data_IF_219347579536
#
_entry.id   IF_219347579536
#
_cell.length_a   1.000
_cell.length_b   1.000
_cell.length_c   1.000
_cell.angle_alpha   90.00
_cell.angle_beta   90.00
_cell.angle_gamma   90.00
#
_symmetry.space_group_name_H-M   'P 1'
#
loop_
_entity.id
_entity.type
_entity.pdbx_description
1 polymer ?
#
# COMPACT_ATOMS: atom_id res chain seq x y z
N UNK A 1 21.12 31.20 -4.36
CA UNK A 1 20.18 31.25 -3.15
C UNK A 1 18.57 31.21 -3.92
N UNK A 2 17.80 29.75 -4.16
CA UNK A 2 16.98 29.33 -3.84
C UNK A 2 16.62 28.18 -3.74
N UNK A 3 15.95 28.46 -1.96
CA UNK A 3 15.92 27.26 -1.26
C UNK A 3 15.16 25.89 -2.01
N UNK A 4 16.23 24.97 -1.91
CA UNK A 4 14.28 23.35 -2.51
C UNK A 4 13.85 23.65 -1.43
N UNK A 5 12.94 23.78 -2.12
CA UNK A 5 10.98 23.54 -2.15
C UNK A 5 11.01 22.36 -0.88
N UNK A 6 10.63 22.90 0.33
CA UNK A 6 10.57 21.81 1.06
C UNK A 6 9.54 20.90 1.12
N UNK A 7 9.92 19.36 0.87
CA UNK A 7 9.68 18.51 0.40
C UNK A 7 8.08 18.37 0.71
N UNK A 8 7.04 18.49 -0.09
CA UNK A 8 5.49 18.58 0.04
C UNK A 8 5.13 17.11 -0.03
N UNK A 9 5.28 16.39 1.70
CA UNK A 9 4.50 15.34 1.97
C UNK A 9 3.20 15.58 1.59
N UNK A 10 2.54 14.18 0.40
CA UNK A 10 1.03 14.05 -0.15
C UNK A 10 0.29 15.04 1.05
N UNK A 11 -0.48 15.89 0.44
CA UNK A 11 -1.26 16.42 1.81
C UNK A 11 -2.37 15.26 1.75
N UNK A 12 -2.43 14.28 2.57
CA UNK A 12 -3.92 13.46 2.64
C UNK A 12 -5.06 14.19 2.92
N UNK A 13 -4.87 15.37 3.50
CA UNK A 13 -6.24 16.24 3.87
C UNK A 13 -6.95 16.73 2.96
N UNK A 14 -6.40 17.65 2.10
CA UNK A 14 -6.70 17.83 0.82
C UNK A 14 -7.34 16.92 -0.45
N UNK A 15 -6.23 15.81 -0.20
CA UNK A 15 -6.65 14.22 -1.11
C UNK A 15 -8.19 14.23 -0.23
N UNK A 16 -8.44 13.75 0.61
CA UNK A 16 -9.48 13.66 1.30
C UNK A 16 -10.56 14.21 0.98
N UNK A 17 -10.11 16.12 1.20
CA UNK A 17 -11.48 16.95 1.19
C UNK A 17 -11.70 16.47 -0.78
N UNK A 18 -10.95 16.15 -1.41
CA UNK A 18 -11.29 16.56 -3.32
C UNK A 18 -12.08 14.93 -3.22
N UNK A 19 -12.10 14.15 -2.24
CA UNK A 19 -12.78 12.36 -2.04
C UNK A 19 -14.15 13.27 -2.19
N UNK A 20 -14.35 13.88 -0.92
CA UNK A 20 -15.36 14.54 -0.22
C UNK A 20 -16.42 15.17 -1.31
N UNK A 21 -15.51 15.57 -2.19
CA UNK A 21 -16.74 16.74 -3.34
C UNK A 21 -17.80 16.53 -3.96
N UNK A 22 -17.53 15.03 -5.15
CA UNK A 22 -18.07 14.53 -5.74
C UNK A 22 -18.13 13.00 -5.95
N UNK A 23 -18.76 12.12 -7.02
CA UNK A 23 -18.06 10.73 -7.22
C UNK A 23 -17.07 10.46 -7.79
N UNK A 24 -16.93 12.06 -8.45
CA UNK A 24 -15.92 11.64 -10.18
C UNK A 24 -15.01 11.89 -8.96
N UNK A 25 -14.44 13.00 -8.04
CA UNK A 25 -13.22 13.10 -7.26
C UNK A 25 -12.86 11.86 -6.52
N UNK A 26 -13.96 11.52 -6.36
CA UNK A 26 -13.82 10.01 -5.20
C UNK A 26 -13.01 9.19 -5.71
N UNK A 27 -13.55 8.97 -7.23
CA UNK A 27 -12.74 7.59 -8.27
C UNK A 27 -11.79 7.80 -8.24
N UNK A 28 -11.19 9.47 -8.08
CA UNK A 28 -9.90 9.48 -8.52
C UNK A 28 -8.78 9.75 -6.94
N UNK A 29 -9.58 10.39 -6.02
CA UNK A 29 -8.36 10.60 -4.87
C UNK A 29 -8.42 9.39 -3.75
N UNK A 30 -9.61 8.60 -3.92
CA UNK A 30 -9.85 7.19 -2.78
C UNK A 30 -8.55 5.96 -3.20
N UNK A 31 -8.46 5.77 -4.38
CA UNK A 31 -7.50 5.08 -4.63
C UNK A 31 -5.74 5.36 -4.46
N UNK A 32 -6.00 6.74 -4.36
CA UNK A 32 -4.45 7.61 -4.16
C UNK A 32 -4.01 7.32 -2.74
N UNK A 33 -5.45 7.39 -1.91
CA UNK A 33 -5.43 7.29 -0.32
C UNK A 33 -4.87 5.92 0.22
N UNK A 34 -5.58 5.18 -0.71
CA UNK A 34 -5.42 3.62 -0.70
C UNK A 34 -3.74 3.04 -0.81
N UNK A 35 -3.08 3.46 -1.72
CA UNK A 35 -2.01 3.59 -2.56
C UNK A 35 -0.76 3.85 -1.46
N UNK A 36 -0.89 5.04 -1.16
CA UNK A 36 0.34 5.52 -0.16
C UNK A 36 0.58 5.08 1.09
N UNK A 37 1.44 3.77 0.80
CA UNK A 37 2.55 3.14 2.59
C UNK A 37 2.72 4.48 2.88
N UNK A 38 2.90 5.57 3.08
CA UNK A 38 3.20 6.57 3.97
C UNK A 38 2.22 6.97 5.07
N UNK A 39 0.42 6.27 4.30
CA UNK A 39 -0.37 5.84 5.43
C UNK A 39 -0.05 4.86 6.49
N UNK A 40 1.14 4.13 6.48
CA UNK A 40 1.73 2.95 7.34
C UNK A 40 2.16 3.66 9.01
N UNK A 41 2.27 4.99 8.93
CA UNK A 41 2.74 5.55 9.92
C UNK A 41 1.86 6.15 11.01
N UNK A 42 1.03 6.91 10.35
CA UNK A 42 0.08 8.02 10.41
C UNK A 42 -0.83 7.30 11.53
N UNK A 43 -1.40 6.56 11.20
CA UNK A 43 -1.77 5.45 11.90
C UNK A 43 -1.68 5.11 13.27
N UNK A 44 -0.26 5.44 13.69
CA UNK A 44 0.75 5.08 15.15
C UNK A 44 0.77 6.16 16.22
N UNK A 45 0.45 7.59 15.65
CA UNK A 45 0.72 8.36 16.04
C UNK A 45 -0.87 9.00 17.18
N UNK A 46 -1.06 8.77 18.49
CA UNK A 46 -1.78 8.76 19.23
C UNK A 46 -2.31 10.60 19.12
N UNK A 47 -1.76 11.49 18.99
CA UNK A 47 -2.13 12.57 18.67
C UNK A 47 -2.61 13.71 17.69
N UNK A 48 -2.97 12.55 16.33
CA UNK A 48 -3.51 13.13 15.14
C UNK A 48 -5.19 12.78 15.14
N UNK A 49 -5.53 12.58 15.75
CA UNK A 49 -7.61 13.02 15.08
C UNK A 49 -8.52 12.67 16.62
N UNK A 50 -8.56 13.81 17.43
CA UNK A 50 -9.68 13.40 17.94
C UNK A 50 -11.15 13.36 17.31
N UNK A 51 -11.35 12.19 16.59
CA UNK A 51 -12.55 11.75 16.03
C UNK A 51 -13.67 12.33 17.36
N UNK A 52 -14.61 13.15 16.98
CA UNK A 52 -15.59 13.67 17.59
C UNK A 52 -16.43 12.55 18.26
N UNK A 53 -16.72 12.78 19.65
CA UNK A 53 -17.33 11.84 20.45
C UNK A 53 -17.88 10.80 19.60
N UNK A 54 -17.37 9.59 19.81
CA UNK A 54 -18.79 8.43 19.09
C UNK A 54 -20.34 8.87 19.12
N UNK A 55 -20.83 9.53 19.90
CA UNK A 55 -22.05 9.96 19.82
C UNK A 55 -22.41 10.51 18.84
N UNK A 56 -21.72 12.06 18.84
CA UNK A 56 -21.95 12.65 17.58
C UNK A 56 -21.79 12.11 16.78
N UNK A 57 -20.95 11.51 15.78
CA UNK A 57 -21.06 10.68 14.85
C UNK A 57 -22.32 9.49 14.66
N UNK A 58 -22.56 8.73 15.44
CA UNK A 58 -23.79 8.25 15.34
C UNK A 58 -24.83 9.27 15.03
N UNK A 59 -25.22 10.14 15.59
CA UNK A 59 -26.22 11.26 15.75
C UNK A 59 -26.38 11.61 14.23
N UNK A 60 -25.20 12.16 13.49
CA UNK A 60 -25.03 12.63 12.54
C UNK A 60 -25.02 11.72 11.31
N UNK A 61 -25.06 10.03 11.51
CA UNK A 61 -25.57 9.36 10.39
C UNK A 61 -26.83 8.65 9.99
N UNK A 62 -27.44 8.99 11.51
CA UNK A 62 -28.98 8.72 11.62
C UNK A 62 -29.77 9.60 11.47
N UNK A 63 -29.01 11.62 11.44
CA UNK A 63 -29.98 11.98 10.95
C UNK A 63 -30.55 11.82 9.02
N UNK A 64 -31.74 12.59 8.94
CA UNK A 64 -32.22 12.37 7.65
C UNK A 64 -31.92 13.27 6.91
N UNK A 65 -31.15 13.52 5.94
CA UNK A 65 -31.29 14.33 4.45
C UNK A 65 -32.21 15.51 4.89
N UNK A 66 -31.92 16.86 4.56
CA UNK A 66 -32.77 17.35 4.24
C UNK A 66 -33.63 17.42 3.23
N UNK A 67 -35.53 17.68 2.88
CA UNK A 67 -35.73 17.32 1.70
C UNK A 67 -35.57 18.31 0.50
N UNK A 68 -35.06 19.38 0.91
CA UNK A 68 -34.51 20.24 -0.23
C UNK A 68 -33.73 19.59 -0.76
N UNK A 69 -33.08 18.44 -0.75
CA UNK A 69 -31.71 18.30 -1.13
C UNK A 69 -31.81 16.88 -1.45
N UNK A 70 -33.59 15.76 -0.95
CA UNK A 70 -33.50 14.55 -1.40
C UNK A 70 -35.43 14.47 -0.98
N UNK A 71 -35.61 14.18 -2.15
CA UNK A 71 -37.28 13.69 -1.92
C UNK A 71 -37.27 12.37 -1.19
N UNK A 72 -36.58 11.69 -1.40
CA UNK A 72 -36.16 10.32 -0.30
C UNK A 72 -35.58 10.59 0.98
N UNK A 73 -36.62 9.79 2.07
CA UNK A 73 -35.93 9.97 3.29
C UNK A 73 -34.57 9.19 4.03
N UNK A 74 -33.78 9.27 2.94
CA UNK A 74 -32.21 9.13 3.38
C UNK A 74 -31.54 9.44 4.71
N UNK A 75 -30.56 8.65 4.90
CA UNK A 75 -29.55 8.58 6.41
C UNK A 75 -28.77 9.53 5.34
N UNK A 76 -27.82 10.24 6.34
CA UNK A 76 -26.55 10.81 6.08
C UNK A 76 -25.43 9.66 5.83
N UNK A 77 -25.60 8.43 6.57
CA UNK A 77 -25.15 7.27 6.72
C UNK A 77 -24.71 6.83 5.29
N UNK A 78 -26.36 6.59 4.32
CA UNK A 78 -26.13 6.24 3.20
C UNK A 78 -25.33 6.91 2.31
N UNK A 79 -24.82 7.90 2.42
CA UNK A 79 -23.74 9.03 1.58
C UNK A 79 -22.01 8.70 1.69
N UNK A 80 -22.04 7.78 2.71
CA UNK A 80 -20.70 7.21 3.50
C UNK A 80 -20.35 6.16 2.61
N UNK A 81 -19.08 6.69 1.62
CA UNK A 81 -18.35 5.60 0.98
C UNK A 81 -16.97 5.36 1.53
N UNK A 82 -16.43 6.39 2.46
CA UNK A 82 -14.95 6.20 3.19
C UNK A 82 -15.13 6.03 4.48
N UNK A 83 -14.67 4.75 5.07
CA UNK A 83 -14.68 4.90 6.57
C UNK A 83 -12.98 4.61 6.65
N UNK A 84 -12.63 5.64 7.92
CA UNK A 84 -11.46 5.03 8.86
C UNK A 84 -11.48 4.88 10.49
N UNK A 85 -10.92 3.58 10.39
CA UNK A 85 -12.05 3.24 11.92
C UNK A 85 -10.31 2.96 12.75
N UNK A 86 -10.23 4.29 13.52
CA UNK A 86 -9.14 4.01 13.99
C UNK A 86 -8.89 3.10 15.28
N UNK A 87 -7.38 3.63 16.10
CA UNK A 87 -7.28 2.63 17.03
C UNK A 87 -7.85 2.77 18.54
N UNK A 88 -8.64 3.79 18.35
CA UNK A 88 -9.44 4.57 19.74
C UNK A 88 -10.51 4.61 20.13
N UNK A 89 -11.43 3.94 19.29
CA UNK A 89 -12.57 3.72 18.98
C UNK A 89 -13.22 2.33 20.06
N UNK A 90 -14.08 2.41 20.71
CA UNK A 90 -14.35 0.94 21.68
C UNK A 90 -15.13 -0.19 20.44
N UNK A 91 -15.24 -0.89 20.03
CA UNK A 91 -15.42 -2.05 18.98
C UNK A 91 -16.80 -2.38 19.00
N UNK A 92 -16.95 -2.03 20.08
CA UNK A 92 -19.26 -1.94 19.77
C UNK A 92 -19.49 -0.95 18.80
N UNK A 93 -18.81 0.13 18.82
CA UNK A 93 -19.29 1.74 17.79
C UNK A 93 -19.08 1.04 16.76
N UNK A 94 -17.72 0.28 16.14
CA UNK A 94 -17.81 0.26 14.80
C UNK A 94 -18.68 -0.80 14.27
N UNK A 95 -19.70 -1.93 14.79
CA UNK A 95 -20.60 -2.64 14.78
C UNK A 95 -21.65 -1.27 14.04
N UNK A 96 -22.11 -0.71 14.85
CA UNK A 96 -22.95 0.87 14.83
C UNK A 96 -23.11 1.05 13.65
N UNK A 97 -21.53 2.11 13.49
CA UNK A 97 -21.47 3.04 12.23
C UNK A 97 -21.59 1.96 11.03
N UNK A 98 -21.25 0.77 10.98
CA UNK A 98 -20.68 -0.17 9.83
C UNK A 98 -22.37 -0.48 9.67
N UNK A 99 -23.26 -0.63 10.67
CA UNK A 99 -24.75 -1.09 10.27
C UNK A 99 -25.80 0.28 9.43
N UNK A 100 -24.90 1.40 10.19
CA UNK A 100 -25.38 2.76 9.58
C UNK A 100 -25.40 3.20 7.85
N UNK A 101 -23.63 2.60 7.75
CA UNK A 101 -23.24 3.08 6.41
C UNK A 101 -23.26 1.55 5.48
N UNK A 102 -23.80 1.41 4.87
CA UNK A 102 -24.64 0.29 4.04
C UNK A 102 -23.79 0.35 2.38
N UNK A 103 -23.59 1.45 2.27
CA UNK A 103 -23.02 2.16 0.82
C UNK A 103 -21.58 2.28 0.99
N UNK A 104 -20.74 1.87 2.02
CA UNK A 104 -19.39 2.23 1.88
C UNK A 104 -18.36 1.10 1.23
N UNK A 105 -17.44 1.69 0.76
CA UNK A 105 -16.67 1.16 -0.68
C UNK A 105 -15.70 1.44 -0.07
N UNK A 106 -14.69 1.84 0.63
CA UNK A 106 -13.19 1.94 1.09
C UNK A 106 -13.31 2.07 2.39
N UNK A 107 -12.46 0.67 3.41
CA UNK A 107 -12.29 0.74 4.32
C UNK A 107 -10.59 0.54 4.86
N UNK A 108 -10.25 1.56 6.04
CA UNK A 108 -9.26 1.48 6.63
C UNK A 108 -9.59 1.24 8.30
N UNK A 109 -9.19 -0.29 8.79
CA UNK A 109 -9.58 -0.41 9.86
C UNK A 109 -8.46 -1.52 10.59
N UNK A 110 -8.44 -0.79 11.81
CA UNK A 110 -7.25 -1.38 12.93
C UNK A 110 -8.18 -2.41 13.68
N UNK A 111 -7.46 -3.57 13.72
CA UNK A 111 -8.59 -4.76 14.24
C UNK A 111 -7.37 -5.50 15.83
N UNK A 112 -8.01 -4.71 16.78
CA UNK A 112 -7.74 -4.88 18.03
C UNK A 112 -8.58 -6.05 19.08
N UNK A 113 -7.53 -6.67 19.96
CA UNK A 113 -8.28 -7.94 20.85
C UNK A 113 -9.42 -7.75 21.00
N UNK A 114 -10.22 -8.74 20.88
CA UNK A 114 -11.83 -8.27 21.71
C UNK A 114 -12.62 -9.27 21.01
N UNK A 115 -13.97 -9.26 21.46
CA UNK A 115 -15.19 -10.51 21.12
C UNK A 115 -15.58 -10.36 19.84
N UNK A 116 -15.01 -8.86 19.14
CA UNK A 116 -15.53 -8.78 17.94
C UNK A 116 -15.67 -10.00 16.19
N UNK A 117 -16.45 -10.51 15.94
CA UNK A 117 -15.99 -10.89 14.73
C UNK A 117 -15.65 -10.21 13.79
N UNK A 118 -15.00 -9.62 13.19
CA UNK A 118 -14.23 -8.57 12.08
C UNK A 118 -14.94 -9.14 10.59
N UNK A 119 -14.58 -10.63 10.16
CA UNK A 119 -14.87 -11.05 9.01
C UNK A 119 -15.75 -11.11 8.74
N UNK A 120 -17.25 -12.09 9.32
CA UNK A 120 -18.59 -11.90 9.08
C UNK A 120 -19.44 -10.23 8.74
N UNK A 121 -18.71 -9.30 10.07
CA UNK A 121 -19.81 -8.35 9.63
C UNK A 121 -18.89 -7.23 8.39
N UNK A 122 -17.81 -7.35 7.79
CA UNK A 122 -17.11 -7.24 6.72
C UNK A 122 -17.74 -7.39 5.48
N UNK A 123 -17.71 -8.75 5.64
CA UNK A 123 -18.45 -9.78 4.59
C UNK A 123 -19.65 -9.10 4.41
N UNK A 124 -20.65 -8.40 4.99
CA UNK A 124 -21.88 -8.19 4.82
C UNK A 124 -21.54 -6.84 3.86
N UNK A 125 -21.18 -6.09 3.98
CA UNK A 125 -20.68 -4.89 2.82
C UNK A 125 -20.44 -4.93 1.28
N UNK A 126 -21.61 -5.42 1.06
CA UNK A 126 -21.91 -5.74 -0.15
C UNK A 126 -21.18 -4.76 -1.53
N UNK A 127 -21.03 -3.41 -1.12
CA UNK A 127 -20.62 -2.33 -1.98
C UNK A 127 -18.88 -1.60 -1.96
N UNK A 128 -18.15 -3.23 -0.77
CA UNK A 128 -16.90 -2.58 -0.53
C UNK A 128 -16.05 -3.18 -1.36
N UNK A 129 -15.16 -2.40 -2.07
CA UNK A 129 -14.17 -2.52 -3.41
C UNK A 129 -12.91 -2.48 -2.54
N UNK A 130 -11.82 -1.23 -2.00
CA UNK A 130 -11.06 -1.60 -1.11
C UNK A 130 -10.96 -1.74 0.68
N UNK A 131 -9.71 -2.43 0.64
CA UNK A 131 -10.30 -2.80 2.06
C UNK A 131 -8.22 -3.17 2.83
N UNK A 132 -8.28 -2.12 3.82
CA UNK A 132 -7.06 -2.35 4.84
C UNK A 132 -7.09 -2.27 5.93
N UNK A 133 -7.14 -3.76 6.78
CA UNK A 133 -6.51 -4.04 8.11
C UNK A 133 -5.18 -4.09 8.41
N UNK A 134 -5.36 -3.11 9.46
CA UNK A 134 -4.31 -3.79 10.39
C UNK A 134 -4.77 -4.55 11.76
N UNK A 135 -4.09 -5.92 11.44
CA UNK A 135 -5.15 -7.18 12.66
C UNK A 135 -3.82 -7.18 13.92
N UNK A 136 -3.89 -6.95 14.76
CA UNK A 136 -3.49 -7.69 15.81
C UNK A 136 -4.69 -8.82 16.78
N UNK A 137 -5.56 -9.31 15.98
CA UNK A 137 -6.08 -9.82 16.39
C UNK A 137 -6.92 -10.60 15.40
N UNK A 138 -7.41 -12.45 15.43
CA UNK A 138 -7.95 -12.97 14.01
C UNK A 138 -9.20 -12.38 13.61
N UNK A 139 -9.32 -12.48 12.12
CA UNK A 139 -10.14 -12.02 11.46
C UNK A 139 -11.48 -12.31 11.29
N UNK A 140 -11.79 -14.00 11.79
CA UNK A 140 -12.36 -14.81 11.66
C UNK A 140 -12.31 -15.81 13.72
N UNK A 141 -13.27 -16.12 14.12
CA UNK A 141 -12.88 -17.17 15.39
C UNK A 141 -13.20 -18.76 14.34
N UNK A 142 -11.86 -19.40 15.18
CA UNK A 142 -10.91 -21.02 15.10
C UNK A 142 -12.14 -21.86 14.48
N UNK A 143 -13.69 -21.10 15.01
CA UNK A 143 -14.63 -22.31 14.81
C UNK A 143 -15.39 -21.87 13.59
N UNK A 144 -14.95 -20.54 12.91
CA UNK A 144 -16.14 -20.23 12.17
C UNK A 144 -15.29 -20.63 10.52
N UNK A 145 -16.14 -22.24 10.47
CA UNK A 145 -15.75 -22.39 8.48
C UNK A 145 -16.59 -21.85 7.92
N UNK A 146 -17.75 -20.93 8.25
CA UNK A 146 -18.31 -20.14 7.12
C UNK A 146 -17.82 -19.76 6.32
N UNK A 147 -17.86 -19.85 4.96
CA UNK A 147 -17.14 -19.13 3.50
C UNK A 147 -17.84 -17.66 3.80
N UNK A 148 -16.86 -16.87 3.51
CA UNK A 148 -17.11 -15.79 3.57
C UNK A 148 -17.06 -14.39 2.27
N UNK A 149 -17.83 -14.63 1.28
CA UNK A 149 -17.50 -13.92 0.07
C UNK A 149 -17.45 -12.41 0.17
N UNK A 150 -16.64 -11.65 -0.54
CA UNK A 150 -17.10 -10.44 -0.49
C UNK A 150 -16.76 -10.33 -2.29
N UNK A 151 -18.06 -9.90 -2.56
CA UNK A 151 -18.46 -9.84 -4.29
C UNK A 151 -17.71 -8.80 -4.91
N UNK A 152 -17.01 -8.11 -4.32
CA UNK A 152 -16.99 -6.73 -5.07
C UNK A 152 -15.68 -5.92 -4.76
N UNK A 153 -14.74 -6.52 -3.61
CA UNK A 153 -13.60 -6.37 -3.54
C UNK A 153 -12.71 -6.31 -4.19
N UNK A 154 -11.90 -5.63 -4.53
CA UNK A 154 -10.95 -5.47 -5.66
C UNK A 154 -9.75 -4.93 -5.41
N UNK A 155 -9.81 -4.07 -3.83
CA UNK A 155 -8.02 -3.73 -3.38
C UNK A 155 -8.06 -4.43 -1.82
N UNK A 156 -6.82 -5.68 -1.78
CA UNK A 156 -6.57 -5.43 -0.32
C UNK A 156 -5.59 -5.77 0.55
N UNK A 157 -5.47 -4.87 1.32
CA UNK A 157 -4.05 -4.54 2.10
C UNK A 157 -4.44 -5.45 3.52
N UNK A 158 -3.29 -6.23 3.80
CA UNK A 158 -3.57 -6.95 5.04
C UNK A 158 -2.08 -7.05 5.79
N UNK A 159 -1.89 -6.37 6.93
CA UNK A 159 -0.88 -6.01 7.85
C UNK A 159 -1.12 -7.02 8.95
N UNK A 160 -0.30 -8.27 9.26
CA UNK A 160 -0.95 -9.24 10.43
C UNK A 160 0.12 -8.79 10.77
N UNK A 161 0.08 -8.48 12.61
CA UNK A 161 0.76 -8.51 13.49
C UNK A 161 1.36 -9.81 14.03
N UNK A 162 0.97 -10.66 14.30
CA UNK A 162 0.83 -12.04 14.73
C UNK A 162 0.24 -13.35 14.07
N UNK A 163 0.36 -14.25 13.71
CA UNK A 163 0.11 -15.69 13.17
C UNK A 163 -1.43 -15.75 13.33
N UNK A 164 -1.87 -15.85 14.65
CA UNK A 164 -2.71 -15.81 14.90
C UNK A 164 -4.08 -15.13 14.95
N UNK A 165 -3.68 -13.78 14.36
CA UNK A 165 -4.55 -12.70 14.11
C UNK A 165 -4.94 -13.19 12.28
N UNK A 166 -4.15 -14.05 11.64
CA UNK A 166 -4.81 -14.63 10.10
C UNK A 166 -6.15 -15.22 10.78
N UNK A 167 -7.04 -14.98 9.01
CA UNK A 167 -8.40 -15.41 9.45
C UNK A 167 -8.94 -15.14 7.87
N UNK A 168 -8.26 -15.40 6.73
CA UNK A 168 -8.43 -15.20 5.67
C UNK A 168 -8.51 -16.63 4.71
N UNK A 169 -8.44 -17.69 5.51
CA UNK A 169 -8.59 -19.07 4.98
C UNK A 169 -9.95 -19.15 3.99
N UNK A 170 -11.19 -18.83 5.02
CA UNK A 170 -12.20 -19.24 4.37
C UNK A 170 -13.18 -17.90 3.51
N UNK A 171 -12.32 -16.99 3.11
CA UNK A 171 -12.20 -16.06 2.27
C UNK A 171 -12.94 -16.35 1.17
N UNK A 172 -13.31 -15.15 -0.27
CA UNK A 172 -14.18 -15.48 -0.94
C UNK A 172 -13.70 -14.27 -1.93
N UNK A 173 -12.71 -14.10 -2.51
CA UNK A 173 -12.50 -13.02 -3.40
C UNK A 173 -12.64 -12.94 -5.13
N UNK A 174 -13.90 -12.78 -5.39
CA UNK A 174 -13.95 -13.26 -6.94
C UNK A 174 -13.28 -12.00 -7.75
N UNK A 175 -13.02 -10.49 -7.08
CA UNK A 175 -12.48 -9.75 -7.99
C UNK A 175 -11.19 -9.20 -7.22
N UNK A 176 -10.46 -9.77 -6.40
CA UNK A 176 -9.43 -9.20 -5.98
C UNK A 176 -8.26 -9.42 -6.75
N UNK A 177 -7.87 -7.96 -7.41
CA UNK A 177 -6.43 -7.21 -8.57
C UNK A 177 -5.50 -6.95 -7.86
N UNK A 178 -5.68 -6.16 -6.85
CA UNK A 178 -4.55 -5.47 -5.60
C UNK A 178 -4.31 -6.20 -3.99
N UNK A 179 -3.12 -6.69 -4.26
CA UNK A 179 -2.72 -7.17 -2.79
C UNK A 179 -1.55 -6.63 -2.41
N UNK A 180 -1.81 -6.54 -0.69
CA UNK A 180 -0.77 -5.85 -0.07
C UNK A 180 -0.54 -7.04 1.46
N UNK A 181 0.34 -8.01 1.23
CA UNK A 181 0.64 -8.84 2.68
C UNK A 181 1.62 -8.57 3.34
N UNK A 182 1.84 -7.79 4.52
CA UNK A 182 3.35 -7.80 5.33
C UNK A 182 2.38 -8.58 6.74
N UNK A 183 3.43 -9.50 7.20
CA UNK A 183 3.50 -10.14 8.37
C UNK A 183 4.54 -9.58 9.35
N UNK A 184 4.18 -8.97 10.46
CA UNK A 184 5.36 -8.14 10.95
C UNK A 184 6.13 -9.27 11.96
N UNK A 185 5.32 -10.16 13.10
CA UNK A 185 6.01 -10.88 14.01
C UNK A 185 5.95 -12.54 13.67
N UNK A 186 6.82 -13.26 13.33
CA UNK A 186 6.32 -14.52 12.92
C UNK A 186 6.05 -14.55 12.13
N UNK A 187 6.93 -14.70 10.65
CA UNK A 187 5.78 -14.52 9.41
C UNK A 187 5.75 -16.37 8.95
N UNK A 188 4.64 -16.76 9.36
CA UNK A 188 3.86 -17.71 8.49
C UNK A 188 3.71 -17.77 6.89
N UNK A 189 5.24 -18.48 6.35
CA UNK A 189 5.41 -18.14 4.99
C UNK A 189 4.34 -19.02 4.02
N UNK A 190 4.22 -20.20 5.01
CA UNK A 190 3.04 -21.36 3.98
C UNK A 190 1.62 -20.54 4.03
N UNK A 191 1.44 -19.79 5.05
CA UNK A 191 0.22 -19.55 4.46
C UNK A 191 -0.26 -18.35 3.61
N UNK A 192 0.94 -17.46 3.45
CA UNK A 192 0.84 -16.19 2.65
C UNK A 192 1.26 -17.10 1.05
N UNK A 193 1.86 -18.17 0.73
CA UNK A 193 2.21 -18.84 -0.17
C UNK A 193 0.71 -19.58 -0.93
N UNK A 194 -0.39 -20.19 0.32
CA UNK A 194 -1.01 -20.53 0.29
C UNK A 194 -2.43 -19.70 -0.41
N UNK A 195 -2.51 -18.31 -0.09
CA UNK A 195 -3.13 -17.32 -0.57
C UNK A 195 -3.02 -16.98 -1.36
N UNK A 196 -1.57 -16.78 -1.80
CA UNK A 196 -1.42 -16.81 -3.42
C UNK A 196 -1.60 -17.71 -4.44
N UNK A 197 -1.35 -18.53 -3.91
CA UNK A 197 -2.10 -19.63 -4.83
C UNK A 197 -3.11 -19.65 -5.39
N UNK A 198 -4.09 -19.30 -4.60
CA UNK A 198 -5.53 -19.43 -4.69
C UNK A 198 -6.24 -18.26 -5.40
N UNK A 199 -5.43 -17.03 -5.26
CA UNK A 199 -5.69 -15.54 -5.51
C UNK A 199 -4.51 -14.70 -6.60
N UNK A 200 -3.40 -15.37 -6.91
CA UNK A 200 -2.24 -14.84 -7.78
C UNK A 200 -2.89 -14.45 -8.70
N UNK A 201 -3.75 -15.73 -9.44
CA UNK A 201 -3.54 -15.44 -10.42
C UNK A 201 -4.29 -14.51 -11.19
N UNK A 202 -5.29 -13.76 -10.50
CA UNK A 202 -6.00 -12.83 -10.65
C UNK A 202 -5.08 -11.35 -9.91
N UNK A 203 -3.74 -11.39 -9.97
CA UNK A 203 -3.54 -9.55 -9.50
C UNK A 203 -2.73 -9.29 -10.66
N UNK A 204 -3.13 -7.93 -10.58
CA UNK A 204 -2.27 -7.07 -11.45
C UNK A 204 -1.29 -6.44 -10.94
N UNK A 205 -1.25 -6.34 -9.77
CA UNK A 205 -0.48 -5.45 -8.82
C UNK A 205 -0.08 -5.92 -7.41
N UNK A 206 0.89 -6.70 -7.21
CA UNK A 206 1.32 -7.27 -5.78
C UNK A 206 2.33 -5.83 -5.10
N UNK A 207 2.35 -6.09 -3.63
CA UNK A 207 3.08 -5.27 -2.88
C UNK A 207 4.18 -7.13 -2.40
N UNK A 208 5.63 -6.82 -2.03
CA UNK A 208 6.23 -7.85 -2.06
C UNK A 208 6.75 -7.83 -0.66
N UNK A 209 6.56 -8.32 0.20
CA UNK A 209 7.13 -8.45 1.75
C UNK A 209 8.51 -8.68 1.81
N UNK A 210 9.75 -8.24 2.02
CA UNK A 210 10.99 -8.99 2.20
C UNK A 210 11.12 -10.07 2.41
N UNK A 211 10.59 -10.33 3.90
CA UNK A 211 10.15 -12.27 4.09
C UNK A 211 9.81 -12.76 3.32
N UNK A 212 8.80 -12.53 2.53
CA UNK A 212 8.18 -13.40 1.49
C UNK A 212 9.21 -13.35 0.34
N UNK A 213 10.40 -13.09 0.00
CA UNK A 213 11.05 -12.40 -1.19
C UNK A 213 11.65 -13.65 -1.99
N UNK A 214 12.02 -14.43 -0.81
CA UNK A 214 12.78 -15.60 -1.75
C UNK A 214 12.14 -16.14 -2.43
N UNK A 215 11.09 -16.52 -1.44
CA UNK A 215 10.17 -17.68 -1.45
C UNK A 215 9.05 -18.03 -2.69
N UNK A 216 8.32 -16.50 -2.96
CA UNK A 216 7.63 -16.26 -3.85
C UNK A 216 8.22 -15.68 -5.46
N UNK A 217 9.76 -14.96 -4.97
CA UNK A 217 10.31 -14.59 -6.39
C UNK A 217 10.92 -15.56 -7.28
N UNK A 218 11.30 -17.04 -6.89
CA UNK A 218 11.67 -18.17 -8.02
C UNK A 218 10.44 -18.74 -8.34
N UNK A 219 8.75 -18.42 -8.08
CA UNK A 219 7.72 -19.08 -8.55
C UNK A 219 6.72 -17.55 -8.82
N UNK A 220 7.11 -16.49 -9.30
CA UNK A 220 6.43 -15.33 -8.93
C UNK A 220 5.78 -15.36 -10.28
N UNK A 221 6.31 -15.85 -11.55
CA UNK A 221 5.43 -16.21 -13.12
C UNK A 221 4.55 -17.22 -12.65
N UNK A 222 4.41 -18.17 -12.11
CA UNK A 222 3.32 -18.95 -12.11
C UNK A 222 2.34 -19.09 -10.97
N UNK A 223 2.72 -18.03 -9.65
CA UNK A 223 1.85 -17.65 -9.10
C UNK A 223 0.89 -16.62 -8.98
N UNK A 224 1.36 -15.45 -9.76
CA UNK A 224 0.70 -14.16 -10.25
C UNK A 224 1.18 -13.99 -11.76
N UNK A 225 0.48 -14.72 -12.62
CA UNK A 225 1.02 -14.84 -14.06
C UNK A 225 0.57 -13.45 -15.20
N UNK A 226 -0.84 -12.69 -14.19
CA UNK A 226 -0.92 -11.42 -14.46
C UNK A 226 -0.53 -10.24 -14.48
N UNK A 227 0.37 -10.62 -13.21
CA UNK A 227 0.94 -9.28 -12.51
C UNK A 227 1.82 -8.46 -13.54
N UNK A 228 1.44 -6.80 -13.78
CA UNK A 228 2.02 -6.08 -14.36
C UNK A 228 2.90 -4.56 -13.65
N UNK A 229 2.13 -4.43 -11.92
CA UNK A 229 2.89 -3.70 -11.16
C UNK A 229 3.51 -4.68 -9.73
N UNK A 230 4.84 -5.09 -9.56
CA UNK A 230 5.44 -5.15 -8.41
C UNK A 230 5.86 -4.17 -7.26
N UNK A 231 5.18 -4.09 -6.26
CA UNK A 231 6.19 -3.11 -4.96
C UNK A 231 7.01 -3.83 -4.39
N UNK A 232 8.16 -3.34 -4.03
CA UNK A 232 8.97 -4.43 -3.40
C UNK A 232 9.73 -3.15 -2.27
N UNK A 233 10.15 -3.63 -0.69
CA UNK A 233 10.91 -2.78 -0.19
C UNK A 233 12.55 -1.91 -0.30
N UNK A 234 13.00 -2.96 -1.34
CA UNK A 234 14.46 -2.75 -1.39
C UNK A 234 15.02 -3.66 -2.55
N UNK A 235 15.86 -2.67 -3.64
CA UNK A 235 16.36 -3.55 -5.14
C UNK A 235 16.89 -5.13 -4.76
N UNK A 236 17.79 -4.99 -2.98
CA UNK A 236 18.47 -6.53 -3.06
C UNK A 236 17.57 -7.56 -2.37
N UNK A 237 16.04 -7.15 -2.64
CA UNK A 237 15.26 -8.64 -2.70
C UNK A 237 15.88 -9.72 -3.65
N UNK A 238 16.41 -9.20 -5.03
CA UNK A 238 16.11 -9.97 -6.13
C UNK A 238 18.11 -10.82 -5.57
N UNK A 239 18.61 -10.15 -4.99
CA UNK A 239 20.00 -11.38 -4.99
C UNK A 239 20.08 -12.46 -3.59
N UNK A 240 20.54 -13.43 -4.16
CA UNK A 240 21.43 -13.86 -5.52
C UNK A 240 20.74 -14.90 -6.07
N UNK A 241 19.28 -14.69 -6.80
CA UNK A 241 18.61 -15.48 -7.60
C UNK A 241 19.65 -15.50 -8.40
N UNK A 242 20.29 -17.06 -9.28
CA UNK A 242 20.98 -17.45 -10.49
C UNK A 242 19.71 -16.55 -11.42
N UNK A 243 20.56 -16.55 -12.34
CA UNK A 243 20.06 -15.51 -13.34
C UNK A 243 19.14 -15.92 -14.76
N UNK A 244 17.82 -15.68 -14.04
CA UNK A 244 16.77 -16.20 -14.66
C UNK A 244 15.45 -14.98 -14.71
N UNK A 245 14.68 -15.27 -15.41
CA UNK A 245 13.61 -14.09 -15.75
C UNK A 245 13.11 -14.42 -14.46
N UNK A 246 12.16 -13.59 -13.44
CA UNK A 246 11.44 -13.48 -12.40
C UNK A 246 10.01 -13.09 -12.92
N UNK A 247 10.07 -12.46 -13.83
CA UNK A 247 8.33 -12.43 -14.30
C UNK A 247 8.18 -11.83 -15.63
N UNK A 248 7.68 -12.36 -16.83
CA UNK A 248 7.72 -11.64 -18.14
C UNK A 248 6.79 -10.38 -18.39
N UNK A 249 5.33 -10.68 -17.19
CA UNK A 249 4.54 -9.39 -17.59
C UNK A 249 4.81 -7.88 -17.03
N UNK A 250 5.60 -8.18 -15.68
CA UNK A 250 6.01 -6.82 -14.93
C UNK A 250 6.20 -5.93 -16.28
N UNK A 251 5.76 -5.00 -16.02
CA UNK A 251 6.11 -3.60 -16.80
C UNK A 251 6.55 -2.09 -15.75
N UNK A 252 5.79 -2.56 -14.70
CA UNK A 252 6.19 -1.40 -13.25
C UNK A 252 6.94 -2.09 -12.28
N UNK A 253 8.02 -1.80 -11.92
CA UNK A 253 8.21 -2.13 -10.55
C UNK A 253 9.00 -0.84 -9.70
N UNK A 254 8.31 -0.76 -8.60
CA UNK A 254 8.78 0.66 -7.49
C UNK A 254 9.66 -0.14 -6.29
N UNK A 255 9.99 0.67 -5.94
CA UNK A 255 11.15 0.72 -4.58
C UNK A 255 10.28 1.31 -3.59
N UNK A 256 10.28 1.02 -2.63
CA UNK A 256 9.91 1.79 -1.29
C UNK A 256 11.10 2.38 -0.82
N UNK A 257 12.24 1.82 -0.73
CA UNK A 257 12.99 2.42 0.27
C UNK A 257 14.73 2.83 -0.72
N UNK A 258 14.56 2.85 -2.26
CA UNK A 258 15.81 2.79 -2.80
C UNK A 258 15.57 4.54 -3.02
N UNK A 259 17.19 5.10 -2.43
CA UNK A 259 17.17 6.03 -2.82
C UNK A 259 18.63 6.42 -3.52
N UNK A 260 18.89 7.99 -3.28
CA UNK A 260 20.16 8.36 -4.02
C UNK A 260 21.19 7.71 -2.82
N UNK A 261 21.31 7.92 -1.79
CA UNK A 261 22.89 8.06 -1.23
C UNK A 261 23.13 6.39 -0.86
N UNK A 262 22.09 5.47 -1.38
CA UNK A 262 22.30 4.04 -1.35
C UNK A 262 23.11 3.63 -2.60
N UNK A 263 23.42 4.62 -3.62
CA UNK A 263 24.29 4.87 -4.59
C UNK A 263 25.39 5.40 -4.77
N UNK A 264 25.77 5.60 -3.33
CA UNK A 264 27.00 6.68 -3.34
C UNK A 264 28.03 5.87 -1.89
N UNK A 265 27.65 4.70 -1.81
CA UNK A 265 28.16 4.06 -0.80
C UNK A 265 29.75 3.09 -1.79
N UNK A 266 30.69 3.72 -1.25
CA UNK A 266 31.99 3.61 -2.10
C UNK A 266 32.39 2.46 -1.65
N UNK A 267 32.56 1.34 -2.28
CA UNK A 267 32.94 -0.43 -1.57
C UNK A 267 32.23 -1.04 -1.52
N UNK A 268 30.35 -0.65 -1.22
CA UNK A 268 29.55 -1.77 -0.45
C UNK A 268 28.43 -2.09 -1.36
N UNK A 269 28.17 -1.67 -2.36
CA UNK A 269 26.71 -1.77 -3.37
C UNK A 269 27.10 -2.69 -4.55
N UNK A 270 28.09 -3.01 -4.55
CA UNK A 270 28.35 -4.17 -6.27
C UNK A 270 27.02 -4.66 -6.46
N UNK A 271 26.73 -5.41 -5.19
CA UNK A 271 25.15 -6.02 -5.54
C UNK A 271 24.12 -5.22 -6.23
N UNK A 272 23.65 -3.69 -5.42
CA UNK A 272 22.62 -2.81 -5.89
C UNK A 272 22.77 -2.41 -7.50
N UNK A 273 24.13 -2.24 -7.55
CA UNK A 273 24.10 -2.23 -8.73
C UNK A 273 23.94 -3.15 -10.16
N UNK A 274 24.74 -4.75 -9.50
CA UNK A 274 24.02 -5.69 -10.58
C UNK A 274 22.57 -5.88 -10.66
N UNK A 275 21.56 -6.03 -9.59
CA UNK A 275 20.42 -5.89 -9.91
C UNK A 275 20.15 -5.05 -10.97
N UNK A 276 19.84 -4.05 -10.84
CA UNK A 276 19.53 -2.55 -11.50
C UNK A 276 19.95 -2.66 -12.63
N UNK A 277 21.02 -3.24 -13.14
CA UNK A 277 21.48 -3.47 -14.49
C UNK A 277 20.81 -4.74 -14.97
N UNK A 278 20.56 -5.48 -14.14
CA UNK A 278 19.65 -7.00 -14.58
C UNK A 278 17.73 -6.71 -14.67
N UNK A 279 17.54 -5.44 -14.01
CA UNK A 279 16.29 -5.52 -14.13
C UNK A 279 15.13 -5.93 -15.73
N UNK A 280 15.63 -4.67 -16.28
CA UNK A 280 15.03 -5.12 -17.30
C UNK A 280 15.62 -6.26 -18.41
N UNK A 281 17.12 -6.56 -18.18
CA UNK A 281 17.37 -7.69 -19.42
C UNK A 281 17.44 -8.86 -19.16
N UNK A 282 17.38 -9.34 -17.80
CA UNK A 282 17.42 -10.82 -17.01
C UNK A 282 15.74 -11.01 -16.02
N UNK A 283 15.50 -9.88 -14.98
CA UNK A 283 14.66 -9.95 -14.07
C UNK A 283 13.17 -10.19 -14.94
N UNK A 284 13.25 -8.72 -15.01
CA UNK A 284 11.68 -8.02 -16.04
C UNK A 284 11.85 -7.60 -17.09
N UNK A 285 12.07 -8.59 -18.13
CA UNK A 285 12.20 -8.11 -20.10
C UNK A 285 10.85 -7.44 -20.20
N UNK A 286 9.81 -7.19 -19.63
CA UNK A 286 8.56 -6.26 -20.43
C UNK A 286 8.91 -5.20 -19.46
N UNK A 287 9.94 -4.88 -18.84
CA UNK A 287 9.56 -3.71 -17.89
C UNK A 287 9.68 -2.29 -18.89
N UNK A 288 9.05 -1.11 -18.47
CA UNK A 288 8.41 0.21 -18.49
C UNK A 288 8.65 1.31 -17.40
N UNK A 289 8.25 1.06 -16.65
CA UNK A 289 9.16 1.74 -15.34
C UNK A 289 8.97 1.37 -14.19
N UNK A 290 10.35 1.99 -13.74
CA UNK A 290 10.64 2.09 -12.40
C UNK A 290 10.29 3.24 -11.34
N UNK A 291 9.99 2.78 -10.42
CA UNK A 291 9.24 3.90 -9.24
C UNK A 291 9.87 3.93 -7.87
N UNK A 292 10.23 5.27 -7.71
CA UNK A 292 11.35 5.46 -6.30
C UNK A 292 11.34 6.68 -5.68
N UNK A 293 11.18 6.67 -4.67
CA UNK A 293 11.45 8.04 -3.91
C UNK A 293 11.97 9.16 -4.49
N UNK A 294 13.50 8.90 -4.49
CA UNK A 294 14.30 9.55 -5.02
C UNK A 294 15.35 10.86 -4.27
N UNK A 295 14.29 10.97 -3.11
CA UNK A 295 14.43 11.88 -2.08
C UNK A 295 15.55 11.87 -0.95
N UNK A 296 15.97 12.68 -0.61
CA UNK A 296 17.07 12.08 0.27
C UNK A 296 16.31 11.83 1.57
N UNK A 297 16.90 11.01 2.37
CA UNK A 297 16.39 10.38 3.95
C UNK A 297 16.41 12.19 4.73
N UNK A 298 15.56 12.32 4.93
CA UNK A 298 15.19 13.04 5.62
C UNK A 298 14.98 12.66 7.35
N UNK A 299 16.16 12.87 8.34
CA UNK A 299 16.64 12.36 9.64
C UNK A 299 14.92 12.63 10.31
N UNK A 300 14.96 11.51 11.32
CA UNK A 300 13.69 11.74 12.13
C UNK A 300 14.05 13.03 12.93
N UNK A 301 13.05 13.82 12.87
CA UNK A 301 13.27 14.95 14.15
C UNK A 301 13.79 15.31 15.46
N UNK A 302 13.99 14.10 16.32
CA UNK A 302 14.59 13.38 17.44
C UNK A 302 16.08 12.61 17.50
N UNK A 303 16.47 12.54 16.59
CA UNK A 303 18.11 12.21 16.36
C UNK A 303 19.19 13.02 16.51
N UNK A 304 19.75 12.73 18.18
CA UNK A 304 20.95 13.90 18.19
C UNK A 304 21.81 13.31 17.39
N UNK A 305 22.15 12.55 16.72
CA UNK A 305 23.78 12.02 16.12
C UNK A 305 23.58 12.51 14.18
N UNK A 306 22.47 13.21 13.78
CA UNK A 306 22.68 13.16 12.48
C UNK A 306 22.94 14.84 12.81
N UNK A 307 24.28 15.17 12.81
CA UNK A 307 24.96 16.71 12.73
C UNK A 307 24.54 17.18 10.97
N UNK A 308 24.63 18.26 11.23
CA UNK A 308 24.12 19.13 9.51
C UNK A 308 25.21 18.66 8.67
N UNK A 309 26.55 18.04 8.76
CA UNK A 309 27.67 18.19 8.38
C UNK A 309 28.04 16.92 7.49
N UNK A 310 27.20 15.96 6.80
CA UNK A 310 27.72 15.34 5.91
C UNK A 310 27.46 15.63 5.08
N UNK A 311 29.03 16.03 4.23
CA UNK A 311 28.70 16.48 2.79
C UNK A 311 28.24 15.68 1.78
N UNK A 312 27.22 16.11 1.40
CA UNK A 312 26.68 15.69 -0.15
C UNK A 312 27.58 15.43 -1.16
N UNK A 313 27.61 14.25 -1.70
CA UNK A 313 28.33 13.75 -2.84
C UNK A 313 27.56 14.88 -3.58
N UNK A 314 28.46 15.50 -4.41
CA UNK A 314 27.85 16.48 -5.28
C UNK A 314 27.09 15.88 -7.08
N UNK A 315 27.70 14.60 -7.00
CA UNK A 315 27.56 14.21 -8.30
C UNK A 315 27.45 12.33 -8.11
N UNK A 316 26.11 12.08 -8.51
CA UNK A 316 25.95 10.57 -9.14
C UNK A 316 27.28 10.09 -9.03
N UNK A 317 27.16 8.90 -9.06
CA UNK A 317 28.49 7.74 -9.69
C UNK A 317 28.18 7.12 -11.26
N UNK A 318 28.42 7.57 -12.06
CA UNK A 318 29.17 7.54 -13.19
C UNK A 318 27.79 6.21 -14.02
N UNK A 319 28.12 4.64 -13.20
CA UNK A 319 27.90 3.63 -14.02
C UNK A 319 26.22 3.73 -13.64
N UNK A 320 25.85 4.84 -12.98
CA UNK A 320 24.38 4.71 -12.85
C UNK A 320 23.31 5.98 -13.52
N UNK A 321 24.50 6.58 -13.90
CA UNK A 321 24.08 8.10 -14.75
C UNK A 321 23.94 7.16 -16.51
N UNK A 322 25.16 6.18 -16.68
CA UNK A 322 25.41 5.10 -17.74
C UNK A 322 24.00 3.99 -17.92
N UNK A 323 23.33 3.49 -16.98
CA UNK A 323 22.43 3.01 -16.44
C UNK A 323 20.99 3.58 -16.95
N UNK A 324 20.91 5.23 -16.55
CA UNK A 324 19.60 5.39 -16.72
C UNK A 324 19.69 5.70 -18.06
N UNK A 325 20.77 6.34 -18.74
CA UNK A 325 21.03 6.91 -20.29
C UNK A 325 20.67 4.93 -21.07
N UNK A 326 21.06 4.24 -20.31
CA UNK A 326 20.24 3.01 -21.23
C UNK A 326 18.69 2.80 -21.03
N UNK A 327 18.15 2.78 -19.89
CA UNK A 327 16.89 2.53 -19.76
C UNK A 327 16.09 3.58 -20.72
N UNK A 328 16.10 4.76 -20.72
CA UNK A 328 15.95 6.09 -21.41
C UNK A 328 15.64 5.61 -22.82
N UNK A 329 17.04 5.20 -23.57
CA UNK A 329 17.38 4.62 -24.71
C UNK A 329 16.47 3.08 -25.41
N UNK A 330 16.26 2.55 -23.64
CA UNK A 330 15.12 1.60 -24.36
C UNK A 330 14.04 1.98 -23.46
N UNK A 331 12.94 2.79 -23.49
CA UNK A 331 12.10 3.39 -23.26
C UNK A 331 11.69 2.95 -21.76
N UNK A 332 12.11 3.19 -20.97
CA UNK A 332 12.23 2.62 -19.18
C UNK A 332 12.14 3.95 -18.56
N UNK A 333 11.29 4.13 -18.12
CA UNK A 333 10.96 6.04 -17.59
C UNK A 333 11.34 5.42 -15.85
N UNK A 334 11.90 6.59 -15.17
CA UNK A 334 12.78 6.99 -14.21
C UNK A 334 11.88 7.48 -13.38
N UNK A 335 10.92 7.20 -12.37
CA UNK A 335 9.83 7.98 -11.82
C UNK A 335 10.11 8.24 -10.57
N UNK A 336 9.62 9.23 -9.92
CA UNK A 336 10.09 9.79 -8.44
C UNK A 336 8.65 9.84 -8.16
N UNK A 337 8.37 8.98 -6.98
CA UNK A 337 6.98 8.43 -6.03
C UNK A 337 6.28 9.72 -5.63
N UNK A 338 6.99 10.48 -4.85
CA UNK A 338 6.19 11.38 -4.00
C UNK A 338 5.79 12.68 -4.68
N UNK A 339 6.02 13.11 -6.11
CA UNK A 339 5.50 14.15 -6.97
C UNK A 339 5.31 13.80 -8.27
N UNK A 340 5.86 12.22 -8.50
CA UNK A 340 4.92 11.69 -10.28
C UNK A 340 5.95 12.24 -11.21
N UNK A 341 6.98 12.73 -10.82
CA UNK A 341 8.10 13.37 -11.76
C UNK A 341 9.13 12.19 -12.62
N UNK A 342 9.25 12.52 -13.80
CA UNK A 342 9.72 11.87 -14.69
C UNK A 342 11.79 12.18 -13.97
N UNK A 343 12.30 11.63 -13.90
CA UNK A 343 13.60 11.34 -13.36
C UNK A 343 14.28 11.11 -15.22
N UNK A 344 15.37 12.17 -15.49
CA UNK A 344 16.18 12.07 -17.22
C UNK A 344 17.32 12.33 -16.58
N UNK A 345 18.23 11.57 -17.39
CA UNK A 345 19.46 12.32 -17.64
C UNK A 345 19.73 13.27 -16.75
N UNK A 346 19.46 14.11 -18.16
CA UNK A 346 19.54 15.63 -18.50
C UNK A 346 19.48 16.37 -16.94
N UNK A 347 18.83 15.46 -16.16
CA UNK A 347 18.26 16.06 -15.01
C UNK A 347 18.75 15.88 -13.58
N UNK A 348 20.02 14.72 -14.28
CA UNK A 348 20.77 13.87 -13.05
C UNK A 348 22.00 15.07 -13.30
N UNK A 349 22.39 15.45 -14.45
CA UNK A 349 23.39 15.69 -14.95
C UNK A 349 23.58 17.67 -14.17
#
# INVERSE_FOLDING_TARGET
RHGNPSIRKLDTRPTLCVALTCRTFAKLALPLLFHLTEMLTFALSPTSTTLSTAPKIMSTLTSPVPTFLSSDARLYGYFVRFLSLGYLSPVSHFKQVLSCCPNVTHIVCTIVPGPLKWGPLLAQLHCLVALRINAYDSLCADDDSSALTFPTLEILFLLIQQDRAWGTISWNLPKLRRLSLLCVRSPDLTRSVDFLQRYGKTLDYFYLEAGLGPLVLAELESLCPRLTHLQVIHPLLFEPNNPKPVHRGITIIEFLDLRREELEVSGGNAPIRRVLENLHLILFPCLKQIRCPWSLRTPPPDSPEFSENIAQPERLPTWFLELVAEWERNGIELIRTDIDDLITLDSLN
#
